data_IF_399583336610
#
_entry.id   IF_399583336610
#
_cell.length_a   1.000
_cell.length_b   1.000
_cell.length_c   1.000
_cell.angle_alpha   90.00
_cell.angle_beta   90.00
_cell.angle_gamma   90.00
#
_symmetry.space_group_name_H-M   'P 1'
#
loop_
_entity.id
_entity.type
_entity.pdbx_description
1 polymer ?
#
# COMPACT_ATOMS: atom_id res chain seq x y z
N UNK A 1 -5.51 43.50 -18.66
CA UNK A 1 -4.39 41.95 -18.44
C UNK A 1 -4.81 41.20 -17.67
N UNK A 2 -5.05 39.97 -18.58
CA UNK A 2 -5.67 39.54 -18.67
C UNK A 2 -4.95 37.94 -18.36
N UNK A 3 -5.44 37.21 -16.63
CA UNK A 3 -4.64 36.60 -16.31
C UNK A 3 -5.35 35.08 -16.66
N UNK A 4 -4.80 34.42 -17.43
CA UNK A 4 -4.24 32.97 -18.28
C UNK A 4 -5.18 31.89 -16.86
N UNK A 5 -6.42 31.65 -16.78
CA UNK A 5 -6.49 30.32 -15.52
C UNK A 5 -5.32 29.21 -16.11
N UNK A 6 -4.89 28.89 -15.16
CA UNK A 6 -3.78 27.76 -15.90
C UNK A 6 -5.46 26.77 -15.52
N UNK A 7 -5.51 25.71 -16.92
CA UNK A 7 -6.49 24.54 -16.23
C UNK A 7 -5.97 23.80 -15.69
N UNK A 8 -6.09 23.10 -14.33
CA UNK A 8 -6.21 22.11 -14.17
C UNK A 8 -6.22 21.08 -15.48
N UNK A 9 -4.86 20.42 -15.23
CA UNK A 9 -5.11 19.04 -16.20
C UNK A 9 -5.76 18.43 -15.61
N UNK A 10 -7.12 17.74 -15.34
CA UNK A 10 -7.59 16.71 -14.29
C UNK A 10 -7.10 16.02 -14.87
N UNK A 11 -6.48 14.76 -14.58
CA UNK A 11 -5.83 13.44 -14.78
C UNK A 11 -7.37 12.95 -14.53
N UNK A 12 -7.35 12.24 -15.55
CA UNK A 12 -8.54 11.28 -15.89
C UNK A 12 -9.16 10.30 -15.11
N UNK A 13 -9.95 10.48 -13.65
CA UNK A 13 -10.50 9.74 -12.82
C UNK A 13 -10.14 8.58 -12.96
N UNK A 14 -9.48 7.67 -12.45
CA UNK A 14 -9.30 6.06 -12.13
C UNK A 14 -10.65 5.62 -11.96
N UNK A 15 -10.97 4.47 -12.65
CA UNK A 15 -11.89 3.62 -12.89
C UNK A 15 -11.89 2.87 -11.86
N UNK A 16 -13.03 2.30 -11.23
CA UNK A 16 -13.17 1.65 -9.94
C UNK A 16 -12.05 0.43 -9.86
N UNK A 17 -11.45 -0.20 -10.78
CA UNK A 17 -10.87 -1.41 -10.71
C UNK A 17 -9.86 -1.12 -10.26
N UNK A 18 -9.08 0.30 -10.89
CA UNK A 18 -7.92 0.76 -11.06
C UNK A 18 -7.69 1.15 -9.39
N UNK A 19 -8.85 1.94 -8.44
CA UNK A 19 -9.06 2.24 -7.72
C UNK A 19 -8.82 1.10 -6.22
N UNK A 20 -9.16 -0.19 -6.23
CA UNK A 20 -9.31 -1.54 -5.99
C UNK A 20 -8.22 -1.75 -5.82
N UNK A 21 -7.38 -2.04 -6.74
CA UNK A 21 -6.25 -2.77 -7.10
C UNK A 21 -4.95 -2.11 -6.33
N UNK A 22 -5.34 -0.25 -6.46
CA UNK A 22 -4.25 0.55 -5.71
C UNK A 22 -4.24 0.42 -4.45
N UNK A 23 -5.72 0.09 -3.94
CA UNK A 23 -5.89 0.01 -2.19
C UNK A 23 -5.06 -1.04 -1.85
N UNK A 24 -5.52 -2.43 -2.45
CA UNK A 24 -5.18 -3.74 -2.25
C UNK A 24 -3.42 -3.61 -1.98
N UNK A 25 -2.75 -2.96 -3.55
CA UNK A 25 -1.52 -2.95 -3.66
C UNK A 25 -0.82 -2.65 -2.70
N UNK A 26 -1.68 -0.74 -1.62
CA UNK A 26 -1.27 -0.41 -0.78
C UNK A 26 -0.98 -1.23 0.86
N UNK A 27 -2.26 -2.10 0.64
CA UNK A 27 -2.33 -2.90 1.88
C UNK A 27 -1.11 -4.08 2.04
N UNK A 28 -1.00 -4.84 0.91
CA UNK A 28 -0.21 -5.44 0.76
C UNK A 28 1.55 -5.29 1.12
N UNK A 29 1.83 -4.12 0.42
CA UNK A 29 3.16 -3.63 0.92
C UNK A 29 3.38 -3.02 1.99
N UNK A 30 2.12 -2.36 2.62
CA UNK A 30 2.36 -1.97 4.25
C UNK A 30 2.03 -3.32 5.48
N UNK A 31 1.65 -4.81 5.06
CA UNK A 31 1.40 -5.64 5.99
C UNK A 31 2.66 -6.56 5.60
N UNK A 32 3.55 -6.36 4.61
CA UNK A 32 5.27 -6.79 4.47
C UNK A 32 5.67 -5.97 4.97
N UNK A 33 5.96 -4.60 4.61
CA UNK A 33 6.95 -3.75 5.79
C UNK A 33 6.55 -4.18 7.10
N UNK A 34 5.50 -3.94 7.71
CA UNK A 34 5.21 -4.15 9.11
C UNK A 34 5.60 -5.57 9.51
N UNK A 35 5.23 -6.69 8.95
CA UNK A 35 5.96 -8.07 9.80
C UNK A 35 7.52 -7.81 9.56
N UNK A 36 8.72 -7.07 8.22
CA UNK A 36 10.08 -6.37 8.30
C UNK A 36 10.18 -6.08 9.92
N UNK A 37 10.05 -4.65 9.92
CA UNK A 37 9.37 -3.92 10.73
C UNK A 37 9.71 -4.74 12.35
N UNK A 38 8.79 -5.43 12.56
CA UNK A 38 7.94 -5.92 13.56
C UNK A 38 9.23 -7.44 14.42
N UNK A 39 9.68 -8.39 12.83
CA UNK A 39 9.61 -9.49 13.15
C UNK A 39 11.19 -9.82 12.74
N UNK A 40 11.43 -9.35 11.86
CA UNK A 40 12.98 -8.49 11.63
C UNK A 40 13.90 -7.57 11.67
N UNK A 41 13.33 -6.33 12.30
CA UNK A 41 14.00 -5.64 12.78
C UNK A 41 14.27 -4.33 11.42
N UNK A 42 13.70 -4.66 10.49
CA UNK A 42 14.01 -3.95 9.38
C UNK A 42 12.83 -3.06 9.02
N UNK A 43 13.17 -2.00 9.44
CA UNK A 43 12.01 -0.50 9.21
C UNK A 43 12.01 0.36 8.12
N UNK A 44 12.60 -0.16 6.98
CA UNK A 44 13.06 0.47 6.06
C UNK A 44 12.04 0.53 4.50
N UNK A 45 11.11 0.03 5.14
CA UNK A 45 9.80 0.42 4.34
C UNK A 45 10.10 0.34 2.63
N UNK A 46 10.92 -0.66 2.72
CA UNK A 46 11.40 -0.52 0.89
C UNK A 46 10.50 -0.97 0.10
N UNK A 47 9.18 -1.83 0.32
CA UNK A 47 8.05 -2.30 0.02
C UNK A 47 6.86 -1.23 0.07
N UNK A 48 6.64 -0.28 0.26
CA UNK A 48 5.54 0.61 0.63
C UNK A 48 6.67 2.16 -0.79
N UNK A 49 7.86 2.14 -0.52
CA UNK A 49 8.50 2.85 -1.14
C UNK A 49 8.53 2.65 -2.90
N UNK A 50 9.08 1.16 -3.05
CA UNK A 50 8.91 0.59 -4.03
C UNK A 50 7.72 0.64 -5.28
N UNK A 51 6.23 0.43 -3.82
CA UNK A 51 5.12 0.82 -4.40
C UNK A 51 4.53 1.60 -4.95
N UNK A 52 5.54 3.16 -3.98
CA UNK A 52 4.87 4.53 -4.69
C UNK A 52 5.59 4.75 -5.88
N UNK A 53 6.98 4.18 -6.01
CA UNK A 53 7.82 4.47 -7.34
C UNK A 53 6.84 3.78 -8.75
N UNK A 54 6.34 2.47 -8.42
CA UNK A 54 5.47 2.07 -9.00
C UNK A 54 4.29 3.14 -9.87
N UNK A 55 3.60 3.28 -8.24
CA UNK A 55 2.22 3.71 -9.04
C UNK A 55 2.53 5.30 -9.21
N UNK A 56 3.76 6.48 -8.60
CA UNK A 56 3.95 7.10 -9.27
C UNK A 56 4.29 7.08 -11.20
N UNK A 57 5.02 6.81 -11.36
CA UNK A 57 5.24 6.44 -12.52
C UNK A 57 4.34 5.93 -13.47
N UNK A 58 3.20 5.10 -13.09
CA UNK A 58 1.94 4.50 -13.94
C UNK A 58 0.72 5.00 -13.68
N UNK A 59 0.68 6.00 -12.98
CA UNK A 59 -0.79 5.90 -12.39
C UNK A 59 -0.90 7.73 -11.97
N UNK A 60 0.43 8.06 -12.16
CA UNK A 60 0.56 9.64 -11.63
C UNK A 60 -0.34 10.11 -10.57
N UNK A 61 -0.37 9.55 -9.50
CA UNK A 61 -0.34 9.32 -7.83
C UNK A 61 0.61 8.77 -7.14
N UNK A 62 0.61 9.24 -5.74
CA UNK A 62 1.36 8.54 -4.62
C UNK A 62 0.54 7.59 -4.09
N UNK A 63 1.79 6.54 -3.01
CA UNK A 63 0.81 5.85 -2.47
C UNK A 63 -0.23 6.92 -1.41
N UNK A 64 0.80 7.86 -0.76
CA UNK A 64 -0.15 8.83 0.28
C UNK A 64 -1.22 9.57 -0.32
N UNK A 65 -1.53 9.99 -1.64
CA UNK A 65 -2.76 10.54 -2.19
C UNK A 65 -3.98 9.25 -2.28
N UNK A 66 -3.21 7.77 -2.49
CA UNK A 66 -4.34 6.50 -2.82
C UNK A 66 -4.37 6.58 -1.04
N UNK A 67 -4.07 6.92 -0.04
CA UNK A 67 -4.76 6.65 1.23
C UNK A 67 -5.49 7.77 1.60
N UNK A 68 -5.11 9.40 1.09
CA UNK A 68 -5.78 10.05 1.15
C UNK A 68 -7.22 10.06 0.53
N UNK A 69 -7.45 9.96 -0.37
CA UNK A 69 -8.41 9.89 -1.71
C UNK A 69 -9.19 8.33 -1.74
N UNK A 70 -8.47 7.07 -1.79
CA UNK A 70 -9.05 6.01 -2.06
C UNK A 70 -9.70 5.26 -0.93
N UNK A 71 -9.17 4.90 0.23
CA UNK A 71 -9.48 4.35 1.35
C UNK A 71 -10.48 5.36 2.19
N UNK A 72 -11.32 4.45 2.84
CA UNK A 72 -12.55 4.83 3.39
C UNK A 72 -12.74 5.80 4.66
N UNK A 73 -11.36 5.89 5.06
CA UNK A 73 -10.99 6.55 6.28
C UNK A 73 -10.89 8.30 5.49
N UNK A 74 -10.37 8.18 4.38
CA UNK A 74 -9.64 9.47 3.53
C UNK A 74 -8.93 10.61 4.40
N UNK A 75 -7.82 9.96 5.19
CA UNK A 75 -6.92 10.01 5.85
C UNK A 75 -6.05 9.22 6.10
N UNK A 76 -4.59 9.47 5.21
CA UNK A 76 -3.65 8.72 5.28
C UNK A 76 -2.93 8.39 6.75
N UNK A 77 -3.38 8.79 8.22
CA UNK A 77 -2.83 8.75 8.97
C UNK A 77 -3.52 7.24 10.01
N UNK A 78 -4.72 7.81 9.34
CA UNK A 78 -5.88 6.90 10.31
C UNK A 78 -5.71 5.46 9.28
N UNK A 79 -5.44 5.61 7.77
CA UNK A 79 -5.36 4.38 7.52
C UNK A 79 -3.83 2.97 8.04
N UNK A 80 -2.81 3.63 7.89
CA UNK A 80 -1.53 3.62 8.42
C UNK A 80 -1.92 3.09 10.12
N UNK A 81 -2.59 3.94 10.95
CA UNK A 81 -3.14 3.46 12.35
C UNK A 81 -4.06 2.25 12.13
N UNK A 82 -5.01 1.84 11.28
CA UNK A 82 -6.15 0.75 11.03
C UNK A 82 -5.38 -0.32 10.56
N UNK A 83 -4.53 -0.40 10.09
CA UNK A 83 -3.40 -1.10 8.73
C UNK A 83 -2.62 -1.94 9.76
N UNK A 84 -2.05 -1.12 10.95
CA UNK A 84 -1.07 -1.51 11.70
C UNK A 84 -1.90 -2.57 12.71
N UNK A 85 -3.06 -1.67 13.29
CA UNK A 85 -3.59 -2.22 14.13
C UNK A 85 -4.14 -4.12 14.05
N UNK A 86 -4.15 -4.05 12.68
CA UNK A 86 -4.83 -5.53 11.97
C UNK A 86 -3.55 -6.41 11.94
N UNK A 87 -3.08 -5.65 11.77
CA UNK A 87 -1.55 -6.81 11.51
C UNK A 87 -1.25 -7.26 12.51
N UNK A 88 -1.06 -6.54 13.91
CA UNK A 88 -0.81 -6.87 15.29
C UNK A 88 -2.06 -7.58 15.86
N UNK A 89 -2.99 -7.69 15.13
CA UNK A 89 -4.07 -8.25 15.91
C UNK A 89 -3.86 -9.87 14.94
N UNK A 90 -3.87 -10.35 13.80
CA UNK A 90 -3.22 -10.50 13.08
C UNK A 90 -1.86 -11.45 13.71
N UNK A 91 -0.99 -10.68 13.96
CA UNK A 91 0.34 -11.51 14.32
C UNK A 91 0.22 -12.05 15.82
N UNK A 92 -1.15 -11.02 16.51
CA UNK A 92 -1.62 -12.08 18.40
C UNK A 92 -1.98 -13.29 18.05
N UNK A 93 -3.03 -13.39 17.24
CA UNK A 93 -3.85 -14.50 16.85
C UNK A 93 -2.60 -15.79 16.33
N UNK A 94 -1.51 -15.44 15.94
CA UNK A 94 -0.66 -16.51 15.50
C UNK A 94 0.33 -16.84 16.45
N UNK A 95 0.90 -16.29 17.30
CA UNK A 95 1.83 -16.76 18.33
C UNK A 95 2.69 -15.70 18.48
N UNK A 96 2.35 -14.03 18.08
CA UNK A 96 3.29 -13.16 17.52
C UNK A 96 4.69 -13.28 16.57
N UNK A 97 5.28 -13.01 16.81
CA UNK A 97 6.61 -12.71 15.95
C UNK A 97 7.25 -14.57 15.83
N UNK A 98 7.25 -14.98 17.00
CA UNK A 98 7.56 -16.33 17.02
C UNK A 98 6.96 -17.70 16.52
N UNK A 99 5.32 -17.24 16.53
CA UNK A 99 4.88 -18.44 15.53
C UNK A 99 4.34 -17.65 14.48
N UNK A 100 4.64 -17.02 13.76
CA UNK A 100 4.70 -16.54 12.39
C UNK A 100 5.98 -17.27 11.86
N UNK A 101 7.09 -17.06 12.36
CA UNK A 101 8.62 -17.33 12.15
C UNK A 101 8.32 -18.69 10.97
N UNK A 102 7.67 -19.68 11.87
CA UNK A 102 7.98 -21.25 11.25
C UNK A 102 6.72 -21.27 10.45
N UNK A 103 6.12 -19.83 10.36
CA UNK A 103 5.12 -20.68 9.78
C UNK A 103 4.55 -20.08 8.38
N UNK A 104 3.68 -20.54 7.35
CA UNK A 104 3.40 -19.86 5.82
C UNK A 104 3.53 -18.49 5.48
N UNK A 105 2.89 -17.85 6.69
CA UNK A 105 2.73 -16.27 6.72
C UNK A 105 3.99 -15.66 5.90
N UNK A 106 4.85 -15.53 5.89
CA UNK A 106 6.03 -14.61 5.72
C UNK A 106 6.45 -14.79 4.42
N UNK A 107 5.88 -16.34 3.64
CA UNK A 107 6.02 -16.28 2.10
C UNK A 107 4.49 -16.27 1.70
N UNK A 108 3.71 -16.30 2.13
CA UNK A 108 2.28 -15.47 1.71
C UNK A 108 2.11 -14.31 1.69
N UNK A 109 2.32 -13.39 2.65
CA UNK A 109 2.97 -11.69 2.41
C UNK A 109 3.76 -11.03 1.38
N UNK A 110 4.88 -12.06 1.10
CA UNK A 110 5.94 -11.87 -0.29
C UNK A 110 5.01 -12.00 -1.39
N UNK A 111 3.97 -13.22 -1.73
CA UNK A 111 3.66 -13.85 -2.65
C UNK A 111 2.45 -12.52 -2.80
N UNK A 112 1.93 -12.23 -1.99
CA UNK A 112 0.60 -11.16 -1.99
C UNK A 112 1.06 -9.87 -2.64
N UNK A 113 2.45 -9.70 -1.92
CA UNK A 113 3.04 -8.19 -2.29
C UNK A 113 3.89 -8.47 -3.92
N UNK A 114 4.27 -9.46 -3.98
CA UNK A 114 4.55 -9.66 -5.58
C UNK A 114 4.03 -9.74 -6.87
N UNK A 115 2.79 -10.16 -6.52
CA UNK A 115 1.46 -10.17 -7.20
C UNK A 115 1.35 -8.97 -7.28
N UNK A 116 0.50 -8.09 -6.16
CA UNK A 116 0.37 -6.75 -6.47
C UNK A 116 1.35 -6.10 -7.59
N UNK A 117 2.03 -6.26 -7.28
CA UNK A 117 3.69 -5.51 -8.01
C UNK A 117 3.03 -5.76 -9.39
N UNK A 118 3.26 -6.84 -9.72
CA UNK A 118 2.97 -7.05 -11.30
C UNK A 118 1.57 -6.87 -11.87
N UNK A 119 0.12 -6.52 -11.05
CA UNK A 119 -1.38 -6.16 -11.20
C UNK A 119 -0.92 -4.58 -11.22
N UNK A 120 -0.08 -3.69 -10.60
CA UNK A 120 0.03 -2.18 -10.33
C UNK A 120 0.63 -2.10 -11.54
N UNK A 121 1.79 -3.21 -12.02
CA UNK A 121 2.37 -2.91 -13.24
C UNK A 121 2.16 -3.33 -14.90
N UNK A 122 0.61 -4.22 -14.54
CA UNK A 122 0.00 -4.60 -15.37
C UNK A 122 -1.43 -3.27 -16.27
N UNK A 123 -1.91 -2.42 -15.35
CA UNK A 123 -2.41 -1.03 -15.31
C UNK A 123 -2.08 -0.61 -16.40
N UNK A 124 -3.23 0.01 -17.43
CA UNK A 124 -2.97 0.68 -18.51
C UNK A 124 -2.49 2.14 -18.32
#
# INVERSE_FOLDING_TARGET
MTIAGAGEAHARPLDEQTQAILVEAVEAAYALDLYHARCRSDGSNRRTENLNKLIASRQRITVLRVQDDLFPERNYRRVQERLQREFMEMLSERGGCAGVKDSELPAQLRARYDEMMRTVEALP
#
